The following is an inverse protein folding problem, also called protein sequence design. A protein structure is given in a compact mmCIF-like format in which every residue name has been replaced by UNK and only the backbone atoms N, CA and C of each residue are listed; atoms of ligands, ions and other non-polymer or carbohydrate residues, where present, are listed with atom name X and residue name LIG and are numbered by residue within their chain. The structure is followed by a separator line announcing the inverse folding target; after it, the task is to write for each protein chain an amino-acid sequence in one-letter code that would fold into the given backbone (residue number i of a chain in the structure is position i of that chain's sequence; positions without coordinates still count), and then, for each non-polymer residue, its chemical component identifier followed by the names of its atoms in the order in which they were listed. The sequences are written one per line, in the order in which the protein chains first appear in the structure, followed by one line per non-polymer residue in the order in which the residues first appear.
data_IF_961845808075
#
_entry.id   IF_961845808075
#
_cell.length_a   1.000
_cell.length_b   1.000
_cell.length_c   1.000
_cell.angle_alpha   90.00
_cell.angle_beta   90.00
_cell.angle_gamma   90.00
#
_symmetry.space_group_name_H-M   'P 1'
#
loop_
_entity.id
_entity.type
_entity.pdbx_description
1 polymer ?
#
# COMPACT_ATOMS: atom_id res chain seq x y z
N UNK A 1 -13.56 33.21 57.64
CA UNK A 1 -13.71 31.74 58.38
C UNK A 1 -13.93 31.20 56.86
N UNK A 2 -13.06 30.05 56.33
CA UNK A 2 -12.60 28.78 55.11
C UNK A 2 -13.60 28.24 54.80
N UNK A 3 -13.43 27.93 53.48
CA UNK A 3 -14.65 26.67 52.99
C UNK A 3 -14.38 26.42 51.78
N UNK A 4 -13.79 25.96 51.53
CA UNK A 4 -13.17 25.82 49.67
C UNK A 4 -13.96 24.17 49.93
N UNK A 5 -14.91 24.07 49.27
CA UNK A 5 -15.31 22.08 48.97
C UNK A 5 -14.35 21.29 49.01
N UNK A 6 -13.85 20.10 49.01
CA UNK A 6 -12.80 18.78 48.69
C UNK A 6 -13.40 18.51 47.15
N UNK A 7 -13.19 18.91 46.43
CA UNK A 7 -13.38 18.03 45.10
C UNK A 7 -12.93 16.59 45.58
N UNK A 8 -13.50 15.89 45.28
CA UNK A 8 -13.13 14.14 45.54
C UNK A 8 -13.03 13.36 43.97
N UNK A 9 -12.07 13.48 43.72
CA UNK A 9 -11.87 12.73 42.29
C UNK A 9 -11.74 11.15 42.45
N UNK A 10 -12.42 10.41 42.44
CA UNK A 10 -11.80 8.70 42.53
C UNK A 10 -12.66 7.64 43.45
N UNK A 11 -13.34 6.69 42.91
CA UNK A 11 -13.68 5.93 44.08
C UNK A 11 -13.62 5.31 44.85
N UNK A 12 -13.77 5.21 46.07
CA UNK A 12 -13.39 4.50 47.43
C UNK A 12 -12.97 3.14 46.81
N UNK A 13 -11.68 2.68 47.25
CA UNK A 13 -11.10 1.62 46.97
C UNK A 13 -10.14 1.47 45.74
N UNK A 14 -10.21 2.52 44.62
CA UNK A 14 -9.63 2.16 43.77
C UNK A 14 -8.41 3.17 43.14
N UNK A 15 -6.86 1.97 43.31
CA UNK A 15 -5.90 3.01 42.59
C UNK A 15 -5.61 3.55 41.84
N UNK A 16 -5.66 4.57 40.87
CA UNK A 16 -5.40 5.06 39.94
C UNK A 16 -3.87 5.90 39.85
N UNK A 17 -3.06 5.05 38.82
CA UNK A 17 -1.54 5.95 38.63
C UNK A 17 -0.76 4.93 38.39
N UNK A 18 0.19 4.67 37.60
CA UNK A 18 0.94 4.00 37.14
C UNK A 18 1.92 3.25 38.57
N UNK A 19 1.38 2.40 39.01
CA UNK A 19 1.91 1.12 40.22
C UNK A 19 3.10 0.61 39.61
N UNK A 20 4.55 0.61 39.90
CA UNK A 20 5.29 -0.20 39.79
C UNK A 20 5.58 -1.36 40.54
N UNK A 21 5.48 -2.45 39.76
CA UNK A 21 5.25 -3.92 40.54
C UNK A 21 6.16 -4.31 41.22
N UNK A 22 6.18 -4.36 42.54
CA UNK A 22 6.89 -5.16 43.17
C UNK A 22 8.10 -5.78 43.26
N UNK A 23 9.02 -5.68 43.51
CA UNK A 23 10.84 -5.87 43.00
C UNK A 23 10.62 -7.72 43.58
N UNK A 24 10.69 -8.00 41.80
CA UNK A 24 10.97 -9.78 42.52
C UNK A 24 12.07 -10.44 42.84
N UNK A 25 12.06 -10.92 44.02
CA UNK A 25 12.64 -11.92 44.42
C UNK A 25 13.46 -12.28 43.12
N UNK A 26 15.35 -12.46 43.06
CA UNK A 26 15.86 -13.14 42.19
C UNK A 26 15.79 -14.46 42.39
N UNK A 27 15.33 -15.56 41.11
CA UNK A 27 15.77 -16.87 40.48
C UNK A 27 16.92 -17.20 41.01
N UNK A 28 16.57 -18.49 41.36
CA UNK A 28 18.07 -19.06 41.91
C UNK A 28 18.77 -18.97 40.50
N UNK A 29 20.24 -19.10 40.85
CA UNK A 29 21.38 -19.12 39.54
C UNK A 29 21.57 -20.54 39.16
N UNK A 30 20.84 -21.15 38.26
CA UNK A 30 21.49 -22.00 37.98
C UNK A 30 22.99 -22.44 37.62
N UNK A 31 23.69 -23.18 38.17
CA UNK A 31 25.10 -23.57 37.79
C UNK A 31 25.12 -23.21 36.42
N UNK A 32 26.26 -22.61 36.10
CA UNK A 32 26.76 -22.08 34.52
C UNK A 32 26.90 -23.17 33.55
N UNK A 33 26.38 -23.76 32.40
CA UNK A 33 27.13 -25.02 32.07
C UNK A 33 28.42 -24.91 31.17
N UNK A 34 28.68 -23.96 31.43
CA UNK A 34 30.35 -23.28 30.87
C UNK A 34 31.29 -22.65 31.43
N UNK A 35 30.95 -23.19 33.11
CA UNK A 35 32.03 -22.83 33.75
C UNK A 35 32.38 -24.15 34.38
N UNK A 36 32.33 -25.10 33.52
CA UNK A 36 33.04 -26.80 33.91
C UNK A 36 34.63 -26.38 33.39
N UNK A 37 34.67 -26.11 32.23
CA UNK A 37 35.84 -26.23 31.33
C UNK A 37 36.80 -24.73 32.13
N UNK A 38 36.81 -24.41 32.95
CA UNK A 38 37.79 -23.47 33.86
C UNK A 38 38.77 -24.18 34.21
N UNK A 39 39.94 -24.67 33.64
CA UNK A 39 41.03 -25.67 33.74
C UNK A 39 41.83 -25.19 34.51
N UNK A 40 41.76 -25.66 35.93
CA UNK A 40 43.03 -25.80 37.07
C UNK A 40 43.72 -27.24 36.96
N UNK A 41 44.87 -26.85 35.95
CA UNK A 41 45.92 -27.16 35.82
C UNK A 41 46.65 -27.68 37.66
N UNK A 42 46.01 -28.41 38.45
CA UNK A 42 46.78 -29.32 39.16
C UNK A 42 47.10 -30.87 39.48
N UNK A 43 48.07 -31.21 38.77
CA UNK A 43 48.60 -32.50 39.11
C UNK A 43 48.75 -33.99 37.87
N UNK A 44 49.35 -34.00 36.96
CA UNK A 44 49.15 -34.63 35.80
C UNK A 44 49.06 -36.14 36.56
N UNK A 45 48.20 -37.15 37.10
CA UNK A 45 48.26 -38.41 36.92
C UNK A 45 48.10 -38.78 35.41
N UNK A 46 48.82 -39.47 34.94
CA UNK A 46 49.18 -39.92 33.69
C UNK A 46 47.63 -40.99 33.49
N UNK A 47 47.10 -41.64 34.49
CA UNK A 47 45.85 -42.48 34.46
C UNK A 47 44.84 -41.88 34.67
N UNK A 48 44.45 -39.97 34.77
CA UNK A 48 43.73 -39.36 34.98
C UNK A 48 43.37 -38.80 33.62
N UNK A 49 44.51 -38.35 33.10
CA UNK A 49 44.52 -37.57 31.61
C UNK A 49 43.78 -38.56 30.89
N UNK A 50 44.28 -40.04 30.58
CA UNK A 50 43.76 -40.75 29.52
C UNK A 50 42.31 -41.76 29.94
N UNK A 51 41.91 -41.34 30.69
CA UNK A 51 40.64 -41.55 31.30
C UNK A 51 39.68 -40.14 30.78
N UNK A 52 40.28 -39.15 31.19
CA UNK A 52 39.61 -38.23 30.62
C UNK A 52 39.36 -38.06 29.34
N UNK A 53 40.67 -38.31 28.38
CA UNK A 53 40.40 -38.43 26.59
C UNK A 53 40.00 -39.53 26.17
N UNK A 54 39.51 -40.47 26.99
CA UNK A 54 38.37 -41.74 26.47
C UNK A 54 37.28 -41.06 27.01
N UNK A 55 36.76 -40.95 27.64
CA UNK A 55 35.19 -39.72 28.14
C UNK A 55 35.19 -39.32 26.95
N UNK A 56 36.45 -37.91 26.41
CA UNK A 56 36.30 -37.21 25.53
C UNK A 56 35.64 -37.82 24.15
N UNK A 57 36.57 -38.66 23.55
CA UNK A 57 36.29 -39.85 22.28
C UNK A 57 35.35 -40.17 22.48
N UNK A 58 34.71 -40.71 23.57
CA UNK A 58 33.16 -41.20 23.69
C UNK A 58 31.86 -40.31 23.69
N UNK A 59 31.96 -39.08 24.19
CA UNK A 59 31.75 -38.36 23.60
C UNK A 59 31.41 -37.33 22.42
N UNK A 60 32.43 -38.07 21.53
CA UNK A 60 32.52 -37.04 20.08
C UNK A 60 32.16 -38.56 19.40
N UNK A 61 32.66 -39.88 19.76
CA UNK A 61 32.16 -40.52 18.95
C UNK A 61 30.36 -40.80 19.01
N UNK A 62 29.88 -40.06 20.06
CA UNK A 62 28.26 -39.90 20.31
C UNK A 62 27.81 -38.98 19.48
N UNK A 63 28.48 -37.59 19.37
CA UNK A 63 28.46 -36.60 18.79
C UNK A 63 28.00 -36.77 17.37
N UNK A 64 29.24 -37.68 16.89
CA UNK A 64 29.18 -37.82 15.14
C UNK A 64 27.80 -38.65 14.81
N UNK A 65 27.57 -39.49 15.82
CA UNK A 65 26.27 -40.88 15.11
C UNK A 65 25.26 -39.80 15.28
N UNK A 66 24.95 -38.78 16.14
CA UNK A 66 23.86 -37.91 16.03
C UNK A 66 23.65 -37.22 14.95
N UNK A 67 25.32 -36.36 14.65
CA UNK A 67 25.39 -35.67 13.51
C UNK A 67 24.67 -35.99 12.07
N UNK A 68 25.35 -37.51 11.75
CA UNK A 68 25.19 -38.67 10.66
C UNK A 68 23.42 -38.83 11.04
N UNK A 69 22.72 -38.91 12.07
CA UNK A 69 21.32 -39.24 11.90
C UNK A 69 21.14 -37.71 11.50
N UNK A 70 21.25 -36.82 12.22
CA UNK A 70 20.28 -35.66 11.73
C UNK A 70 20.54 -35.37 10.33
N UNK A 71 21.48 -35.68 9.48
CA UNK A 71 22.42 -35.44 8.56
C UNK A 71 21.30 -36.69 7.46
N UNK A 72 20.99 -37.68 7.94
CA UNK A 72 20.44 -38.67 7.15
C UNK A 72 18.86 -38.55 7.11
N UNK A 73 18.11 -37.77 8.31
CA UNK A 73 16.99 -37.13 8.26
C UNK A 73 17.33 -36.21 6.83
N UNK A 74 17.72 -34.77 7.01
CA UNK A 74 17.46 -33.77 6.38
C UNK A 74 19.21 -33.32 6.01
N UNK A 75 19.52 -33.37 4.60
CA UNK A 75 21.00 -32.68 4.83
C UNK A 75 21.08 -30.98 4.68
N UNK A 76 19.60 -29.90 4.84
CA UNK A 76 19.23 -29.16 5.35
C UNK A 76 19.59 -28.31 6.50
N UNK A 77 19.66 -29.49 7.69
CA UNK A 77 18.98 -29.13 9.07
C UNK A 77 20.41 -28.05 9.78
N UNK A 78 21.89 -27.90 9.02
CA UNK A 78 22.58 -27.15 9.72
C UNK A 78 23.01 -26.48 8.67
N UNK A 79 21.95 -25.65 7.85
CA UNK A 79 22.12 -24.26 7.04
C UNK A 79 21.01 -23.47 7.84
N UNK A 80 21.88 -22.91 8.67
CA UNK A 80 21.30 -21.36 9.48
C UNK A 80 21.37 -20.41 8.46
N UNK A 81 22.48 -20.26 7.30
CA UNK A 81 22.51 -18.72 6.38
C UNK A 81 20.64 -19.24 5.23
N UNK A 82 20.56 -20.04 5.32
CA UNK A 82 19.18 -20.31 3.95
C UNK A 82 18.13 -19.91 4.73
N UNK A 83 17.95 -20.34 6.48
CA UNK A 83 16.65 -19.98 6.84
C UNK A 83 16.49 -18.83 7.61
N UNK A 84 17.97 -17.96 8.01
CA UNK A 84 17.97 -16.98 7.82
C UNK A 84 17.71 -15.70 6.71
N UNK A 85 18.27 -16.12 5.70
CA UNK A 85 17.61 -14.99 4.62
C UNK A 85 16.64 -15.43 4.28
N UNK A 86 15.52 -16.30 4.50
CA UNK A 86 14.26 -16.98 4.42
C UNK A 86 13.62 -15.56 4.96
N UNK A 87 13.78 -15.54 6.28
CA UNK A 87 13.10 -14.53 7.24
C UNK A 87 13.14 -13.34 7.33
N UNK A 88 15.01 -12.92 6.30
CA UNK A 88 15.11 -11.40 5.82
C UNK A 88 14.27 -11.39 4.99
N UNK A 89 14.12 -11.99 3.41
CA UNK A 89 13.23 -11.90 2.84
C UNK A 89 12.04 -11.99 2.83
N UNK A 90 11.39 -12.61 3.67
CA UNK A 90 10.28 -12.31 4.16
C UNK A 90 9.61 -11.18 4.71
N UNK A 91 10.61 -10.39 5.96
CA UNK A 91 10.40 -9.30 5.97
C UNK A 91 10.72 -8.26 5.24
N UNK A 92 11.60 -8.07 4.49
CA UNK A 92 11.39 -7.12 3.10
C UNK A 92 10.23 -7.08 2.23
N UNK A 93 9.74 -8.19 1.77
CA UNK A 93 8.54 -8.47 1.20
C UNK A 93 7.36 -7.57 1.67
N UNK A 94 7.06 -8.13 3.48
CA UNK A 94 6.02 -7.60 4.23
C UNK A 94 6.66 -6.31 4.30
N UNK A 95 7.41 -5.53 4.75
CA UNK A 95 7.62 -4.33 4.55
C UNK A 95 7.46 -3.05 3.09
N UNK A 96 7.97 -3.67 2.17
CA UNK A 96 7.09 -3.64 0.65
C UNK A 96 5.96 -3.31 0.68
N UNK A 97 5.04 -4.20 0.74
CA UNK A 97 3.59 -4.33 0.73
C UNK A 97 2.97 -3.64 1.89
N UNK A 98 3.55 -3.13 3.05
CA UNK A 98 3.08 -2.14 3.66
C UNK A 98 3.86 -0.74 3.51
N UNK A 99 4.78 -0.58 2.95
CA UNK A 99 4.79 1.06 2.42
C UNK A 99 3.71 1.01 1.36
N UNK A 100 3.97 -0.15 0.12
CA UNK A 100 2.91 0.05 -1.17
C UNK A 100 1.02 0.43 -0.32
N UNK A 101 1.10 -0.58 0.36
CA UNK A 101 -0.12 0.00 1.24
C UNK A 101 -0.38 1.23 1.93
N UNK A 102 0.35 1.82 2.33
CA UNK A 102 0.48 3.28 2.64
C UNK A 102 0.86 4.24 2.02
N UNK A 103 1.21 3.87 0.47
CA UNK A 103 1.46 4.87 -0.42
C UNK A 103 -0.06 4.90 -0.94
N UNK A 104 -0.46 3.68 -1.41
CA UNK A 104 -2.07 3.84 -2.00
C UNK A 104 -2.85 4.22 -0.94
N UNK A 105 -2.82 4.46 0.64
CA UNK A 105 -3.50 5.39 0.96
C UNK A 105 -3.65 6.57 1.32
N UNK A 106 -1.52 6.99 0.88
CA UNK A 106 -1.58 8.44 1.33
C UNK A 106 -2.51 9.39 -0.07
N UNK A 107 -2.50 8.54 -0.91
CA UNK A 107 -3.74 9.36 -2.32
C UNK A 107 -4.56 9.56 -1.40
N UNK A 108 -4.64 11.14 -1.63
CA UNK A 108 -5.98 11.88 -1.19
C UNK A 108 -6.96 11.55 -1.92
N UNK A 109 -8.01 11.33 -1.32
CA UNK A 109 -9.85 10.70 -1.94
C UNK A 109 -10.09 12.14 -3.44
N UNK A 110 -9.49 13.24 -3.30
CA UNK A 110 -9.84 14.23 -4.58
C UNK A 110 -8.70 14.23 -5.38
N UNK A 111 -7.43 14.04 -5.24
CA UNK A 111 -6.40 14.52 -6.22
C UNK A 111 -6.21 14.28 -7.59
N UNK A 112 -6.89 13.13 -8.13
CA UNK A 112 -7.38 12.54 -9.19
C UNK A 112 -8.53 13.56 -9.84
N UNK A 113 -9.81 13.65 -8.76
CA UNK A 113 -10.62 14.67 -9.55
C UNK A 113 -10.16 15.80 -9.52
N UNK A 114 -9.45 16.51 -8.79
CA UNK A 114 -8.86 18.07 -8.75
C UNK A 114 -8.09 18.01 -10.06
N UNK A 115 -6.67 17.51 -10.59
CA UNK A 115 -6.14 17.17 -11.26
C UNK A 115 -6.71 16.82 -13.11
N UNK A 116 -8.25 16.06 -12.88
CA UNK A 116 -8.91 16.08 -14.11
C UNK A 116 -9.56 17.19 -14.34
N UNK A 117 -10.25 17.82 -13.51
CA UNK A 117 -11.04 19.37 -13.39
C UNK A 117 -9.78 20.46 -13.76
N UNK A 118 -8.88 20.18 -13.25
CA UNK A 118 -8.02 21.20 -14.10
C UNK A 118 -7.88 21.12 -15.44
N UNK A 119 -7.23 20.08 -15.70
CA UNK A 119 -6.97 19.44 -17.12
C UNK A 119 -8.19 19.69 -18.12
N UNK A 120 -9.40 19.24 -17.79
CA UNK A 120 -10.84 19.94 -18.43
C UNK A 120 -10.94 21.42 -18.18
N UNK A 121 -10.43 22.26 -17.78
CA UNK A 121 -10.98 23.35 -17.89
C UNK A 121 -9.41 24.47 -18.54
N UNK A 122 -8.41 23.45 -18.62
CA UNK A 122 -7.34 24.20 -19.43
C UNK A 122 -7.33 24.42 -21.10
N UNK A 123 -8.16 23.07 -21.17
CA UNK A 123 -8.64 22.59 -22.60
C UNK A 123 -9.81 23.55 -22.86
N UNK A 124 -10.72 23.74 -21.84
CA UNK A 124 -11.73 24.33 -22.52
C UNK A 124 -11.19 26.23 -22.16
N UNK A 125 -10.14 26.53 -21.90
CA UNK A 125 -9.75 27.65 -22.32
C UNK A 125 -8.87 27.63 -23.33
N UNK A 126 -8.32 26.75 -23.90
CA UNK A 126 -7.68 26.98 -25.14
C UNK A 126 -8.83 27.12 -26.46
N UNK A 127 -9.84 25.91 -25.87
CA UNK A 127 -10.67 26.37 -26.94
C UNK A 127 -11.52 27.63 -26.98
N UNK A 128 -11.79 28.56 -26.04
CA UNK A 128 -12.23 29.57 -25.78
C UNK A 128 -11.17 30.41 -26.76
N UNK A 129 -9.88 30.39 -26.38
CA UNK A 129 -8.59 31.12 -26.93
C UNK A 129 -9.09 31.29 -28.46
N UNK A 130 -8.50 30.05 -29.08
CA UNK A 130 -9.24 29.55 -30.40
C UNK A 130 -10.36 30.10 -31.35
N UNK A 131 -11.35 29.95 -30.38
CA UNK A 131 -13.03 30.42 -30.87
C UNK A 131 -12.63 32.15 -30.83
N UNK A 132 -11.93 32.84 -30.03
CA UNK A 132 -11.65 34.29 -30.35
C UNK A 132 -10.70 35.00 -31.29
N UNK A 133 -9.73 33.62 -31.45
CA UNK A 133 -8.41 34.03 -32.39
C UNK A 133 -9.52 33.99 -33.84
N UNK A 134 -10.41 32.77 -33.87
CA UNK A 134 -11.20 33.09 -35.37
C UNK A 134 -12.10 33.67 -35.74
N UNK A 135 -12.76 34.52 -34.71
CA UNK A 135 -13.71 35.26 -34.56
C UNK A 135 -12.96 36.71 -35.06
N UNK A 136 -11.37 37.10 -34.23
CA UNK A 136 -10.97 38.29 -34.74
C UNK A 136 -10.42 38.03 -36.31
N UNK A 137 -9.79 37.53 -36.09
CA UNK A 137 -9.69 36.54 -37.99
C UNK A 137 -10.73 37.04 -39.09
N UNK A 138 -11.81 36.60 -38.72
CA UNK A 138 -12.90 36.89 -39.42
C UNK A 138 -13.57 38.23 -39.85
N UNK A 139 -13.41 38.86 -38.65
CA UNK A 139 -13.34 40.53 -38.33
C UNK A 139 -12.29 41.27 -39.41
N UNK A 140 -10.84 41.03 -39.33
CA UNK A 140 -10.42 41.41 -40.20
C UNK A 140 -10.09 40.93 -41.62
N UNK A 141 -10.41 39.81 -41.70
CA UNK A 141 -10.97 39.39 -43.02
C UNK A 141 -12.00 40.07 -43.64
N UNK A 142 -13.30 40.24 -43.16
CA UNK A 142 -14.24 41.38 -43.37
C UNK A 142 -13.58 43.13 -44.18
N UNK A 143 -12.51 42.84 -42.60
CA UNK A 143 -12.01 44.42 -43.03
C UNK A 143 -11.18 44.47 -44.65
N UNK A 144 -10.47 43.54 -44.51
CA UNK A 144 -9.30 43.30 -45.69
C UNK A 144 -9.29 42.43 -47.19
N UNK A 145 -11.04 42.16 -47.27
CA UNK A 145 -11.67 41.64 -48.50
C UNK A 145 -10.55 40.12 -48.87
N UNK A 146 -10.82 40.18 -49.73
CA UNK A 146 -10.07 38.69 -50.19
C UNK A 146 -8.37 38.43 -50.62
N UNK A 147 -7.97 38.02 -49.08
CA UNK A 147 -6.56 37.91 -49.01
C UNK A 147 -6.36 35.99 -49.16
N UNK A 148 -5.18 36.01 -49.52
CA UNK A 148 -4.83 34.18 -49.58
C UNK A 148 -4.42 33.87 -48.03
N UNK A 149 -5.21 33.12 -47.89
CA UNK A 149 -5.40 32.11 -46.56
C UNK A 149 -4.63 30.91 -46.45
N UNK A 150 -3.58 30.83 -45.95
CA UNK A 150 -2.70 29.48 -45.72
C UNK A 150 -2.78 28.86 -43.88
N UNK A 151 -2.77 27.77 -44.47
CA UNK A 151 -3.28 26.94 -42.81
C UNK A 151 -1.62 25.94 -43.22
N UNK A 152 -1.09 25.50 -41.51
CA UNK A 152 -0.47 24.65 -41.46
C UNK A 152 -0.74 23.53 -41.03
N UNK A 153 -0.15 22.51 -41.36
CA UNK A 153 0.14 20.64 -41.22
C UNK A 153 -0.07 21.29 -39.88
N UNK A 154 0.27 21.77 -39.29
CA UNK A 154 -0.24 21.51 -37.60
C UNK A 154 -1.42 21.91 -36.65
N UNK A 155 -1.72 23.27 -37.39
CA UNK A 155 -3.04 23.91 -37.21
C UNK A 155 -4.33 22.94 -37.91
N UNK A 156 -4.07 22.23 -39.08
CA UNK A 156 -5.38 21.70 -39.28
C UNK A 156 -5.24 20.40 -38.77
N UNK A 157 -4.46 19.70 -37.77
CA UNK A 157 -4.57 18.72 -36.91
C UNK A 157 -4.33 19.13 -35.43
N UNK A 158 -4.70 20.21 -35.21
CA UNK A 158 -5.15 20.88 -33.85
C UNK A 158 -6.62 20.97 -33.82
N UNK A 159 -7.56 21.30 -35.10
CA UNK A 159 -8.60 21.55 -35.64
C UNK A 159 -9.24 20.58 -35.93
N UNK A 160 -8.91 19.38 -36.38
CA UNK A 160 -9.45 17.98 -36.49
C UNK A 160 -9.12 17.34 -35.08
N UNK A 161 -8.47 17.65 -33.96
CA UNK A 161 -8.39 17.11 -32.51
C UNK A 161 -9.19 17.65 -31.99
N UNK A 162 -9.56 19.16 -32.02
CA UNK A 162 -10.95 19.61 -31.26
C UNK A 162 -12.15 19.00 -31.67
N UNK A 163 -12.33 18.65 -33.31
CA UNK A 163 -13.55 18.83 -33.83
C UNK A 163 -14.09 17.33 -33.36
N UNK A 164 -13.09 16.46 -33.11
CA UNK A 164 -13.21 15.23 -32.66
C UNK A 164 -13.85 15.39 -31.01
N UNK A 165 -13.05 15.95 -30.13
CA UNK A 165 -13.35 16.09 -28.78
C UNK A 165 -14.91 16.76 -28.87
N UNK A 166 -15.09 17.39 -29.29
CA UNK A 166 -16.42 18.07 -29.55
C UNK A 166 -17.89 17.56 -29.76
N UNK A 167 -17.38 16.76 -30.81
CA UNK A 167 -18.32 15.54 -31.28
C UNK A 167 -17.98 14.32 -30.05
N UNK A 168 -17.25 13.67 -29.58
CA UNK A 168 -17.14 13.37 -28.17
C UNK A 168 -17.60 13.68 -27.12
N UNK A 169 -17.86 15.15 -26.80
CA UNK A 169 -18.61 15.45 -25.73
C UNK A 169 -20.17 15.75 -25.77
N UNK A 170 -20.00 15.84 -27.28
CA UNK A 170 -21.57 16.32 -27.90
C UNK A 170 -22.05 14.51 -27.98
N UNK A 171 -21.51 13.73 -28.42
CA UNK A 171 -22.25 12.58 -28.54
C UNK A 171 -22.32 11.70 -26.80
N UNK A 172 -21.65 12.27 -25.59
CA UNK A 172 -21.69 11.97 -24.00
C UNK A 172 -23.11 12.59 -23.60
N UNK A 173 -22.96 14.29 -24.28
CA UNK A 173 -23.63 15.33 -23.38
C UNK A 173 -25.30 14.64 -23.99
N UNK A 174 -25.15 14.15 -25.32
CA UNK A 174 -26.82 12.99 -25.93
C UNK A 174 -27.18 12.39 -25.29
N UNK A 175 -26.36 11.22 -24.70
CA UNK A 175 -26.32 10.09 -23.85
C UNK A 175 -26.49 10.62 -22.44
N UNK A 176 -26.13 11.23 -22.08
CA UNK A 176 -26.56 11.53 -20.53
C UNK A 176 -27.69 12.29 -20.23
N UNK A 177 -28.32 13.47 -21.58
CA UNK A 177 -29.58 14.04 -21.78
C UNK A 177 -30.36 12.83 -21.61
N UNK A 178 -30.59 11.83 -22.60
CA UNK A 178 -31.47 11.03 -22.77
C UNK A 178 -32.28 9.92 -21.73
N UNK A 179 -30.53 10.04 -21.09
CA UNK A 179 -31.11 8.59 -19.66
C UNK A 179 -31.10 9.73 -18.21
N UNK A 180 -31.38 10.96 -18.40
CA UNK A 180 -31.51 12.50 -17.83
C UNK A 180 -32.79 11.74 -16.98
N UNK A 181 -32.92 11.37 -15.80
CA UNK A 181 -34.76 10.94 -14.87
C UNK A 181 -35.30 11.74 -14.81
N UNK A 182 -34.96 13.35 -14.51
CA UNK A 182 -35.75 14.55 -14.47
C UNK A 182 -36.68 14.46 -16.02
N UNK A 183 -36.14 14.30 -16.68
CA UNK A 183 -37.18 14.28 -18.22
C UNK A 183 -38.16 13.16 -18.67
N UNK A 184 -38.14 11.89 -17.79
CA UNK A 184 -38.62 10.84 -17.54
C UNK A 184 -39.73 10.73 -16.82
N UNK A 185 -41.27 10.71 -17.39
CA UNK A 185 -41.98 10.58 -16.68
C UNK A 185 -42.18 9.51 -15.43
N UNK A 186 -41.84 7.95 -16.08
CA UNK A 186 -42.10 6.85 -15.38
C UNK A 186 -41.00 6.07 -15.26
N UNK A 187 -41.08 5.30 -14.09
CA UNK A 187 -39.43 4.84 -13.98
C UNK A 187 -39.23 3.49 -14.50
N UNK A 188 -40.08 3.08 -15.14
CA UNK A 188 -40.10 1.64 -16.32
C UNK A 188 -38.29 1.53 -16.36
N UNK A 189 -37.60 2.47 -16.95
CA UNK A 189 -36.33 2.68 -17.33
C UNK A 189 -35.42 2.27 -16.44
N UNK A 190 -35.63 2.94 -15.13
CA UNK A 190 -34.84 2.72 -13.97
C UNK A 190 -35.16 0.82 -13.50
N UNK A 191 -35.90 0.46 -13.48
CA UNK A 191 -36.33 -1.12 -13.11
C UNK A 191 -36.21 -1.98 -14.06
N UNK A 192 -36.25 -1.08 -15.59
CA UNK A 192 -35.59 -2.31 -16.78
C UNK A 192 -33.66 -2.45 -16.23
N UNK A 193 -33.47 -1.08 -16.15
CA UNK A 193 -32.03 -1.44 -15.72
C UNK A 193 -31.41 -2.11 -14.46
N UNK A 194 -32.32 -2.02 -13.68
CA UNK A 194 -32.13 -2.64 -12.49
C UNK A 194 -32.16 -4.06 -12.91
N UNK A 195 -33.53 -5.13 -13.42
CA UNK A 195 -33.88 -6.23 -13.80
C UNK A 195 -32.83 -6.48 -14.52
N UNK A 196 -32.31 -5.65 -15.73
CA UNK A 196 -30.81 -6.04 -16.56
C UNK A 196 -29.93 -6.27 -15.96
N UNK A 197 -29.46 -6.28 -14.66
CA UNK A 197 -28.25 -6.11 -14.17
C UNK A 197 -27.45 -5.21 -15.02
N UNK A 198 -27.93 -3.72 -15.65
CA UNK A 198 -27.07 -3.36 -15.80
C UNK A 198 -26.59 -2.14 -14.73
N UNK A 199 -27.33 -1.48 -13.97
CA UNK A 199 -26.98 -0.87 -12.92
C UNK A 199 -25.83 -1.16 -11.98
N UNK A 200 -24.74 -0.41 -11.91
CA UNK A 200 -23.70 -0.37 -11.80
C UNK A 200 -23.40 0.03 -10.19
N UNK A 201 -24.64 1.07 -9.52
CA UNK A 201 -24.54 0.59 -7.82
C UNK A 201 -24.92 -0.49 -7.47
N UNK A 202 -25.61 -1.58 -8.10
CA UNK A 202 -26.27 -2.74 -7.54
C UNK A 202 -25.22 -4.15 -7.79
N UNK A 203 -23.60 -3.28 -8.21
CA UNK A 203 -22.70 -4.47 -8.34
C UNK A 203 -22.71 -4.98 -9.69
N UNK A 204 -23.31 -4.50 -10.82
CA UNK A 204 -22.72 -4.71 -12.42
C UNK A 204 -22.03 -4.48 -12.52
N UNK A 205 -21.04 -5.14 -13.63
CA UNK A 205 -19.53 -4.86 -14.11
C UNK A 205 -20.03 -3.96 -15.39
N UNK A 206 -19.42 -2.97 -14.78
CA UNK A 206 -19.17 -1.47 -16.06
C UNK A 206 -18.51 -2.06 -17.30
N UNK A 207 -18.04 -3.23 -17.65
CA UNK A 207 -17.13 -3.84 -18.99
C UNK A 207 -18.42 -4.59 -20.27
N UNK A 208 -19.72 -4.40 -19.63
CA UNK A 208 -20.08 -4.90 -20.57
C UNK A 208 -21.52 -3.71 -21.45
N UNK A 209 -21.10 -2.34 -21.16
CA UNK A 209 -21.37 -1.24 -21.32
C UNK A 209 -20.29 -0.04 -22.20
N UNK A 210 -20.04 -0.97 -23.69
CA UNK A 210 -19.71 -0.31 -24.75
C UNK A 210 -20.34 0.84 -25.36
N UNK A 211 -20.29 1.99 -25.30
CA UNK A 211 -21.23 2.97 -25.92
C UNK A 211 -21.46 2.45 -27.42
#
# INVERSE_FOLDING_TARGET
MSGFGKIVIGQPGKKYGLHKPGQATKPPVRASIFDEDADEDEGQDPAKVVMSEKHREKMQKRAEKEMAKALAVDSSIFDYDGAHDSIVEARQKAEQDRHDYSKKKKEVRYVHSLIAKTNERKREDERLFEKRLVTELKQELEENGDSEKFVTSAYKAQLMANKKWEDERNAKDKFVARDDVTKKADLSDFYSNMLRGKNVATGANARGASP
#
